data_IF_185762704487
#
_entry.id   IF_185762704487
#
_cell.length_a   1.000
_cell.length_b   1.000
_cell.length_c   1.000
_cell.angle_alpha   90.00
_cell.angle_beta   90.00
_cell.angle_gamma   90.00
#
_symmetry.space_group_name_H-M   'P 1'
#
loop_
_entity.id
_entity.type
_entity.pdbx_description
1 polymer ?
#
# COMPACT_ATOMS: atom_id res chain seq x y z
N UNK A 1 -28.28 20.57 -14.36
CA UNK A 1 -26.73 21.01 -14.69
C UNK A 1 -26.29 20.11 -15.45
N UNK A 2 -25.81 20.54 -16.68
CA UNK A 2 -25.25 20.07 -17.98
C UNK A 2 -23.92 19.22 -17.67
N UNK A 3 -24.08 17.92 -17.48
CA UNK A 3 -22.68 17.40 -17.22
C UNK A 3 -21.32 17.67 -18.25
N UNK A 4 -20.82 18.28 -17.88
CA UNK A 4 -19.34 18.60 -18.72
C UNK A 4 -18.59 17.85 -18.94
N UNK A 5 -18.42 17.18 -20.18
CA UNK A 5 -17.64 16.37 -20.88
C UNK A 5 -15.99 17.12 -20.83
N UNK A 6 -15.30 16.16 -20.04
CA UNK A 6 -14.19 16.48 -19.91
C UNK A 6 -13.17 16.03 -21.41
N UNK A 7 -12.23 17.02 -21.79
CA UNK A 7 -11.19 16.39 -22.87
C UNK A 7 -10.28 15.07 -21.93
N UNK A 8 -9.58 14.52 -22.75
CA UNK A 8 -9.10 13.64 -22.37
C UNK A 8 -7.45 13.52 -21.65
N UNK A 9 -7.05 15.08 -22.01
CA UNK A 9 -6.03 15.44 -21.95
C UNK A 9 -6.53 16.03 -20.16
N UNK A 10 -7.64 16.36 -19.53
CA UNK A 10 -8.10 16.86 -18.50
C UNK A 10 -8.08 15.82 -17.44
N UNK A 11 -8.94 14.62 -17.73
CA UNK A 11 -9.44 13.57 -17.35
C UNK A 11 -7.75 12.82 -16.60
N UNK A 12 -7.22 12.64 -17.52
CA UNK A 12 -5.76 12.05 -17.34
C UNK A 12 -5.31 13.12 -15.88
N UNK A 13 -4.79 14.74 -16.20
CA UNK A 13 -4.92 15.49 -15.26
C UNK A 13 -5.24 15.19 -13.80
N UNK A 14 -7.02 15.00 -13.93
CA UNK A 14 -7.70 14.93 -13.00
C UNK A 14 -7.57 13.86 -12.09
N UNK A 15 -7.50 12.42 -12.85
CA UNK A 15 -6.90 11.47 -12.18
C UNK A 15 -5.83 11.37 -11.60
N UNK A 16 -4.87 12.14 -12.00
CA UNK A 16 -3.42 12.26 -10.95
C UNK A 16 -4.03 13.20 -10.24
N UNK A 17 -4.84 14.12 -10.21
CA UNK A 17 -5.10 14.74 -9.20
C UNK A 17 -5.39 13.95 -7.64
N UNK A 18 -6.89 13.24 -8.02
CA UNK A 18 -7.37 12.19 -7.50
C UNK A 18 -6.58 10.96 -6.58
N UNK A 19 -5.62 10.41 -7.22
CA UNK A 19 -4.64 9.45 -6.74
C UNK A 19 -3.67 10.47 -5.54
N UNK A 20 -3.34 11.87 -5.55
CA UNK A 20 -2.34 12.73 -4.92
C UNK A 20 -3.16 12.93 -3.30
N UNK A 21 -5.13 12.81 -3.82
CA UNK A 21 -5.38 12.99 -2.92
C UNK A 21 -6.41 11.92 -2.19
N UNK A 22 -6.39 10.63 -2.79
CA UNK A 22 -6.78 9.66 -2.59
C UNK A 22 -5.56 9.56 -1.26
N UNK A 23 -3.93 8.74 -1.20
CA UNK A 23 -2.82 8.78 -0.77
C UNK A 23 -3.01 9.05 1.02
N UNK A 24 -3.00 10.53 0.70
CA UNK A 24 -2.95 11.05 2.40
C UNK A 24 -4.10 10.74 3.43
N UNK A 25 -5.38 10.71 2.53
CA UNK A 25 -6.79 10.60 3.32
C UNK A 25 -6.81 9.37 3.62
N UNK A 26 -6.09 8.11 3.05
CA UNK A 26 -5.71 6.43 3.36
C UNK A 26 -4.81 6.79 4.38
N UNK A 27 -3.62 7.05 4.29
CA UNK A 27 -2.70 6.58 5.09
C UNK A 27 -2.31 8.08 6.29
N UNK A 28 -3.11 9.22 6.35
CA UNK A 28 -2.96 9.98 7.55
C UNK A 28 -3.94 10.50 8.13
N UNK A 29 -5.02 10.59 7.40
CA UNK A 29 -6.29 11.31 7.80
C UNK A 29 -7.49 10.15 8.56
N UNK A 30 -7.40 8.69 8.10
CA UNK A 30 -8.15 8.04 8.27
C UNK A 30 -8.15 7.54 9.57
N UNK A 31 -6.38 7.34 9.40
CA UNK A 31 -5.77 6.69 10.70
C UNK A 31 -5.90 7.86 12.34
N UNK A 32 -5.76 8.87 11.74
CA UNK A 32 -5.82 10.06 12.60
C UNK A 32 -7.00 9.79 13.58
N UNK A 33 -8.30 9.99 12.61
CA UNK A 33 -9.48 10.39 12.72
C UNK A 33 -9.47 9.10 13.69
N UNK A 34 -9.63 7.81 13.63
CA UNK A 34 -9.80 6.56 13.89
C UNK A 34 -8.81 6.31 15.78
N UNK A 35 -7.85 6.92 15.37
CA UNK A 35 -7.32 7.25 17.22
C UNK A 35 -8.03 8.27 17.94
N UNK A 36 -8.38 9.62 17.38
CA UNK A 36 -9.42 10.18 17.90
C UNK A 36 -10.64 9.61 18.30
N UNK A 37 -10.68 9.22 18.14
CA UNK A 37 -12.45 8.52 18.28
C UNK A 37 -12.72 7.54 18.97
N UNK A 38 -11.54 6.36 18.69
CA UNK A 38 -11.42 5.30 19.91
C UNK A 38 -10.70 5.64 21.24
N UNK A 39 -10.07 6.62 21.05
CA UNK A 39 -9.56 7.78 22.78
C UNK A 39 -11.03 8.32 23.24
N UNK A 40 -12.18 8.80 22.19
CA UNK A 40 -13.00 9.54 22.67
C UNK A 40 -14.22 8.43 23.49
N UNK A 41 -14.30 7.74 22.53
CA UNK A 41 -16.03 6.96 22.70
C UNK A 41 -15.57 5.16 22.85
N UNK A 42 -13.99 5.13 23.19
CA UNK A 42 -13.18 3.70 23.16
C UNK A 42 -13.36 2.93 21.95
N UNK A 43 -12.28 1.91 21.97
CA UNK A 43 -11.64 1.27 20.59
C UNK A 43 -13.28 0.31 20.13
N UNK A 44 -13.75 -0.09 21.57
CA UNK A 44 -15.23 -1.05 20.75
C UNK A 44 -16.15 -0.47 19.73
N UNK A 45 -16.57 0.83 19.62
CA UNK A 45 -17.07 1.49 19.05
C UNK A 45 -16.88 2.12 17.15
N UNK A 46 -15.50 1.89 17.49
CA UNK A 46 -14.95 2.31 16.12
C UNK A 46 -14.21 1.05 15.54
N UNK A 47 -15.08 0.70 14.87
CA UNK A 47 -14.91 -0.83 13.92
C UNK A 47 -14.38 -0.96 13.06
N UNK A 48 -14.72 0.45 11.97
CA UNK A 48 -14.09 0.53 10.88
C UNK A 48 -13.13 1.34 10.56
N UNK A 49 -12.28 1.39 9.13
CA UNK A 49 -10.99 2.02 9.08
C UNK A 49 -11.43 2.87 7.65
N UNK A 50 -12.78 2.83 7.54
CA UNK A 50 -13.45 3.90 6.11
C UNK A 50 -13.49 5.23 6.78
N UNK A 51 -13.08 6.10 6.00
CA UNK A 51 -12.96 7.30 6.26
C UNK A 51 -13.91 8.29 6.04
N UNK A 52 -15.34 7.46 5.71
CA UNK A 52 -16.74 8.18 5.86
C UNK A 52 -17.40 7.72 6.83
N UNK A 53 -17.29 6.52 7.42
CA UNK A 53 -17.97 6.08 8.55
C UNK A 53 -17.14 6.68 9.69
N UNK A 54 -15.86 7.13 9.38
CA UNK A 54 -15.31 8.17 10.61
C UNK A 54 -15.70 9.69 10.34
N UNK A 55 -15.67 9.85 9.87
CA UNK A 55 -16.03 11.40 9.69
C UNK A 55 -17.59 11.38 10.16
N UNK A 56 -18.34 10.73 9.04
CA UNK A 56 -19.82 10.78 10.11
C UNK A 56 -20.10 10.07 11.51
N UNK A 57 -19.19 9.31 12.35
CA UNK A 57 -18.83 9.45 13.46
C UNK A 57 -18.25 10.20 14.58
N UNK A 58 -17.26 11.19 13.82
CA UNK A 58 -17.09 12.65 13.97
C UNK A 58 -18.31 13.84 14.12
N UNK A 59 -19.19 13.63 13.12
CA UNK A 59 -20.53 14.47 12.89
C UNK A 59 -21.38 14.26 14.54
N UNK A 60 -21.61 13.01 14.38
CA UNK A 60 -22.38 12.48 15.39
C UNK A 60 -21.66 12.93 17.02
N UNK A 61 -20.64 12.57 17.10
CA UNK A 61 -20.10 12.68 18.08
C UNK A 61 -19.80 14.73 18.74
N UNK A 62 -19.61 15.70 17.23
CA UNK A 62 -19.85 16.87 17.66
C UNK A 62 -21.42 17.59 18.11
N UNK A 63 -22.22 16.72 17.75
CA UNK A 63 -23.67 17.42 17.91
C UNK A 63 -24.06 16.25 19.38
N UNK A 64 -23.75 15.45 19.81
CA UNK A 64 -23.56 15.14 21.17
C UNK A 64 -23.35 15.93 22.29
N UNK A 65 -22.15 16.49 21.92
CA UNK A 65 -21.57 17.29 22.85
C UNK A 65 -22.59 18.45 22.87
N UNK A 66 -23.90 18.77 21.96
CA UNK A 66 -24.77 20.03 21.93
C UNK A 66 -26.12 19.69 22.86
N UNK A 67 -26.43 17.79 22.70
CA UNK A 67 -27.21 17.11 23.28
C UNK A 67 -27.04 17.33 24.82
N UNK A 68 -25.92 17.47 25.30
CA UNK A 68 -25.92 16.90 26.63
C UNK A 68 -26.08 18.26 28.02
N UNK A 69 -26.10 19.20 27.01
CA UNK A 69 -26.06 20.96 28.03
C UNK A 69 -27.30 21.70 27.14
N UNK A 70 -27.39 22.99 28.27
CA UNK A 70 -27.64 24.03 27.72
C UNK A 70 -26.66 25.30 26.74
N UNK A 71 -26.08 24.80 25.73
CA UNK A 71 -25.54 25.37 25.24
C UNK A 71 -25.92 26.89 24.52
N UNK A 72 -25.00 27.94 24.56
CA UNK A 72 -25.50 29.51 24.92
C UNK A 72 -25.46 29.49 23.40
N UNK A 73 -25.50 30.70 22.88
CA UNK A 73 -25.60 31.16 21.06
C UNK A 73 -24.56 30.74 20.73
N UNK A 74 -23.48 31.07 21.22
CA UNK A 74 -22.19 31.19 20.30
C UNK A 74 -21.29 29.85 20.27
N UNK A 75 -21.96 28.79 21.17
CA UNK A 75 -21.82 27.87 21.44
C UNK A 75 -22.16 26.68 20.20
N UNK A 76 -23.43 27.18 20.04
CA UNK A 76 -24.53 26.56 19.14
C UNK A 76 -23.85 27.05 17.50
N UNK A 77 -23.50 27.70 17.59
CA UNK A 77 -22.39 28.74 16.40
C UNK A 77 -21.26 27.85 15.67
N UNK A 78 -20.68 27.43 16.79
CA UNK A 78 -19.48 26.98 16.99
C UNK A 78 -20.02 25.61 16.26
N UNK A 79 -20.24 24.68 16.47
CA UNK A 79 -20.55 23.71 16.49
C UNK A 79 -21.51 23.73 14.86
N UNK A 80 -21.75 24.42 15.19
CA UNK A 80 -22.57 24.32 13.23
C UNK A 80 -21.23 24.82 12.85
N UNK A 81 -20.50 25.02 12.90
CA UNK A 81 -19.37 26.02 11.87
C UNK A 81 -18.00 24.30 11.37
N UNK A 82 -18.32 23.86 12.98
CA UNK A 82 -17.48 22.60 12.85
C UNK A 82 -17.92 21.18 11.74
N UNK A 83 -19.42 20.96 12.18
CA UNK A 83 -20.18 20.13 11.41
C UNK A 83 -20.23 20.64 9.72
N UNK A 84 -20.32 22.15 9.30
CA UNK A 84 -19.85 22.27 7.86
C UNK A 84 -18.61 22.04 7.58
N UNK A 85 -17.93 22.40 8.53
CA UNK A 85 -16.37 21.54 8.36
C UNK A 85 -16.23 20.58 8.03
N UNK A 86 -16.63 19.25 8.68
CA UNK A 86 -16.60 18.19 8.50
C UNK A 86 -17.39 17.39 7.38
N UNK A 87 -18.75 17.81 6.99
CA UNK A 87 -19.51 17.69 5.68
C UNK A 87 -18.89 17.77 4.31
N UNK A 88 -18.33 19.15 4.72
CA UNK A 88 -17.31 19.75 3.04
C UNK A 88 -16.10 18.03 3.33
N UNK A 89 -15.52 17.80 4.15
CA UNK A 89 -14.49 16.41 4.47
C UNK A 89 -15.34 15.42 4.27
N UNK A 90 -16.84 15.34 4.19
CA UNK A 90 -16.89 13.57 3.34
C UNK A 90 -17.28 14.42 2.14
N UNK A 91 -17.67 15.63 1.70
CA UNK A 91 -18.21 15.68 0.03
C UNK A 91 -16.66 15.67 -0.60
N UNK A 92 -15.58 15.98 0.11
CA UNK A 92 -14.58 15.83 -0.64
C UNK A 92 -14.16 14.20 -0.69
N UNK A 93 -14.00 13.56 0.27
CA UNK A 93 -13.83 12.13 0.53
C UNK A 93 -14.88 11.42 -0.65
N UNK A 94 -15.82 11.31 -0.96
CA UNK A 94 -16.85 11.35 -1.60
C UNK A 94 -16.80 10.91 -3.35
N UNK A 95 -16.06 12.63 -3.51
CA UNK A 95 -15.64 12.75 -5.15
C UNK A 95 -14.86 12.36 -5.53
N UNK A 96 -13.51 12.14 -4.21
CA UNK A 96 -12.15 11.41 -4.67
C UNK A 96 -12.20 9.81 -4.78
N UNK A 97 -13.15 9.10 -3.59
CA UNK A 97 -13.35 7.94 -3.61
C UNK A 97 -14.43 7.27 -4.84
N UNK A 98 -14.83 8.22 -4.89
CA UNK A 98 -16.00 7.82 -6.49
C UNK A 98 -15.60 8.52 -7.98
N UNK A 99 -14.47 8.86 -7.78
CA UNK A 99 -13.87 9.28 -8.83
C UNK A 99 -14.87 10.62 -9.89
N UNK A 100 -15.51 11.20 -9.57
CA UNK A 100 -15.87 12.52 -10.09
C UNK A 100 -15.13 13.49 -10.46
N UNK A 101 -14.14 12.97 -11.13
CA UNK A 101 -13.37 14.25 -12.12
C UNK A 101 -13.72 15.35 -12.33
N UNK A 102 -14.89 15.59 -12.77
CA UNK A 102 -15.21 17.46 -12.66
C UNK A 102 -15.12 18.08 -11.69
N UNK A 103 -15.13 17.71 -10.32
CA UNK A 103 -14.99 17.94 -9.03
C UNK A 103 -13.90 18.05 -8.31
N UNK A 104 -13.22 17.09 -8.92
CA UNK A 104 -11.64 16.82 -8.20
C UNK A 104 -10.87 17.82 -9.00
N UNK A 105 -11.10 18.27 -10.42
CA UNK A 105 -10.41 19.27 -11.04
C UNK A 105 -10.66 20.25 -10.48
N UNK A 106 -12.28 20.63 -10.27
CA UNK A 106 -12.06 21.98 -9.54
C UNK A 106 -11.99 22.20 -8.34
N UNK A 107 -12.22 21.31 -7.50
CA UNK A 107 -12.20 21.44 -5.84
C UNK A 107 -11.16 20.94 -5.03
N UNK A 108 -10.49 20.19 -5.29
CA UNK A 108 -9.18 19.52 -5.04
C UNK A 108 -8.70 20.18 -4.13
N UNK A 109 -8.43 21.52 -4.09
CA UNK A 109 -7.72 22.36 -2.77
C UNK A 109 -8.39 22.27 -2.04
N UNK A 110 -9.71 23.08 -2.30
CA UNK A 110 -11.04 23.31 -1.11
C UNK A 110 -11.31 21.93 -0.30
N UNK A 111 -11.28 20.60 -1.19
CA UNK A 111 -11.43 19.23 -0.47
C UNK A 111 -9.70 18.89 0.60
N UNK A 112 -8.98 19.42 0.49
CA UNK A 112 -7.79 19.08 0.79
C UNK A 112 -8.04 19.71 2.07
N UNK A 113 -8.16 21.30 2.02
CA UNK A 113 -7.73 22.42 2.95
C UNK A 113 -9.18 21.86 4.37
N UNK A 114 -10.46 21.41 3.45
CA UNK A 114 -11.34 20.71 4.59
C UNK A 114 -10.41 19.80 5.62
N UNK A 115 -10.02 19.30 4.90
CA UNK A 115 -9.10 18.04 5.71
C UNK A 115 -8.23 18.27 6.46
N UNK A 116 -7.53 19.29 6.32
CA UNK A 116 -6.62 20.04 7.33
C UNK A 116 -7.48 20.87 8.37
N UNK A 117 -8.58 20.98 8.18
CA UNK A 117 -9.61 21.89 9.28
C UNK A 117 -9.72 20.59 10.15
N UNK A 118 -10.01 19.59 9.57
CA UNK A 118 -10.40 18.60 10.32
C UNK A 118 -9.45 18.04 11.38
N UNK A 119 -8.07 17.55 10.59
CA UNK A 119 -7.22 17.46 11.28
C UNK A 119 -6.84 18.33 12.23
N UNK A 120 -6.51 19.38 13.08
CA UNK A 120 -6.63 20.60 13.13
C UNK A 120 -7.58 20.35 14.14
N UNK A 121 -9.20 20.65 14.12
CA UNK A 121 -9.85 19.86 15.15
C UNK A 121 -9.93 18.80 16.26
N UNK A 122 -9.06 17.81 15.46
CA UNK A 122 -9.20 16.59 16.59
C UNK A 122 -7.65 16.75 16.93
N UNK A 123 -6.87 17.93 16.82
CA UNK A 123 -5.55 17.85 17.57
C UNK A 123 -4.47 17.40 16.88
N UNK A 124 -4.55 16.58 15.48
CA UNK A 124 -3.75 15.74 14.98
C UNK A 124 -2.64 17.30 14.19
N UNK A 125 -1.67 17.58 14.86
CA UNK A 125 -0.59 18.62 14.17
C UNK A 125 0.05 18.07 13.57
N UNK A 126 0.31 17.34 13.12
CA UNK A 126 1.61 16.33 12.03
C UNK A 126 0.97 15.75 11.24
N UNK A 127 -0.59 15.80 11.12
CA UNK A 127 -1.52 15.16 10.17
C UNK A 127 -1.23 16.45 9.31
N UNK A 128 -2.19 17.43 9.91
CA UNK A 128 -2.41 18.55 9.52
C UNK A 128 -1.38 19.16 8.09
N UNK A 129 -0.26 18.87 9.06
CA UNK A 129 1.31 19.59 8.57
C UNK A 129 1.44 18.18 7.19
N UNK A 130 1.44 17.72 6.92
CA UNK A 130 1.37 15.89 5.73
C UNK A 130 0.45 16.47 4.48
N UNK A 131 -1.04 17.19 5.61
CA UNK A 131 -1.91 17.41 4.24
C UNK A 131 -1.69 18.83 3.70
N UNK A 132 -0.62 19.54 4.66
CA UNK A 132 -0.16 20.70 3.83
C UNK A 132 0.81 20.98 2.64
N UNK A 133 1.66 20.17 3.17
CA UNK A 133 2.21 19.46 1.95
C UNK A 133 2.05 18.88 0.52
N UNK A 134 0.90 17.95 0.74
CA UNK A 134 0.30 18.03 -0.12
C UNK A 134 -1.09 18.99 -1.11
N UNK A 135 -1.02 19.82 0.05
CA UNK A 135 -1.98 21.06 -0.64
C UNK A 135 -0.78 22.39 -1.45
N UNK A 136 0.00 22.40 -0.76
CA UNK A 136 1.41 23.02 -1.53
C UNK A 136 1.72 22.66 -2.95
N UNK A 137 2.05 20.89 -2.77
CA UNK A 137 2.15 20.54 -4.32
C UNK A 137 0.60 20.51 -5.10
N UNK A 138 -0.48 20.51 -4.57
CA UNK A 138 -1.59 19.97 -5.53
C UNK A 138 -1.42 21.85 -5.97
N UNK A 139 -1.45 23.02 -5.34
CA UNK A 139 -1.11 24.37 -5.71
C UNK A 139 0.10 24.59 -6.79
N UNK A 140 1.42 24.03 -6.45
CA UNK A 140 2.78 24.60 -7.31
C UNK A 140 2.78 23.75 -8.68
N UNK A 141 1.52 23.29 -9.26
CA UNK A 141 1.73 22.67 -10.19
C UNK A 141 1.63 22.83 -11.41
N UNK A 142 3.01 23.50 -12.23
CA UNK A 142 2.96 24.04 -13.41
C UNK A 142 3.41 22.86 -14.32
N UNK A 143 3.71 21.84 -14.08
CA UNK A 143 3.68 20.70 -15.78
C UNK A 143 4.13 19.20 -15.09
N UNK A 144 5.22 18.76 -13.68
CA UNK A 144 5.57 17.62 -13.89
C UNK A 144 4.87 17.03 -12.59
N UNK A 145 4.24 16.44 -12.66
CA UNK A 145 3.30 15.64 -11.35
C UNK A 145 4.99 14.88 -10.65
N UNK A 146 4.73 14.89 -9.55
CA UNK A 146 6.27 14.18 -8.86
C UNK A 146 6.22 12.93 -9.36
N UNK A 147 7.43 12.53 -9.70
CA UNK A 147 7.83 11.77 -10.71
C UNK A 147 8.05 9.85 -9.07
N UNK A 148 6.46 9.65 -9.87
CA UNK A 148 6.41 7.91 -9.40
C UNK A 148 7.31 7.68 -8.98
N UNK A 149 7.87 6.57 -7.71
CA UNK A 149 9.27 6.83 -7.52
C UNK A 149 9.83 5.37 -8.64
N UNK A 150 11.21 5.68 -8.97
CA UNK A 150 11.60 4.57 -10.27
C UNK A 150 10.93 3.05 -9.76
N UNK A 151 10.51 2.13 -10.64
CA UNK A 151 10.19 1.28 -10.69
C UNK A 151 11.21 0.59 -9.61
N UNK A 152 12.17 0.32 -9.55
CA UNK A 152 13.10 -0.03 -8.60
C UNK A 152 12.99 0.24 -7.14
N UNK A 153 12.89 1.58 -6.88
CA UNK A 153 12.35 2.24 -5.78
C UNK A 153 11.16 1.49 -5.10
N UNK A 154 10.42 1.83 -5.88
CA UNK A 154 9.11 1.17 -5.81
C UNK A 154 8.95 -0.39 -4.93
N UNK A 155 9.77 -1.57 -6.29
CA UNK A 155 10.35 -2.88 -5.55
C UNK A 155 10.69 -2.76 -4.35
N UNK A 156 11.75 -2.25 -4.33
CA UNK A 156 12.27 -2.19 -2.74
C UNK A 156 11.55 -1.94 -1.84
N UNK A 157 10.56 -0.63 -1.87
CA UNK A 157 9.71 -0.20 -1.04
C UNK A 157 8.85 -1.83 -0.21
N UNK A 158 8.47 -2.36 -1.80
CA UNK A 158 7.79 -3.58 -1.71
C UNK A 158 8.46 -4.76 -1.11
N UNK A 159 9.57 -5.21 -1.88
CA UNK A 159 10.47 -5.80 -0.88
C UNK A 159 10.24 -5.77 0.64
N UNK A 160 10.29 -4.70 1.12
CA UNK A 160 10.87 -4.60 2.58
C UNK A 160 9.13 -4.62 3.63
N UNK A 161 8.38 -4.15 2.54
CA UNK A 161 6.47 -4.20 3.31
C UNK A 161 6.31 -5.61 3.64
N UNK A 162 7.03 -6.67 2.18
CA UNK A 162 6.28 -7.87 2.33
C UNK A 162 7.31 -8.73 3.13
N UNK A 163 8.93 -8.44 3.02
CA UNK A 163 9.18 -9.34 4.28
C UNK A 163 9.20 -8.54 5.57
N UNK A 164 8.59 -7.98 5.91
CA UNK A 164 8.05 -7.37 7.57
C UNK A 164 6.71 -7.99 7.41
N UNK A 165 5.65 -8.14 6.61
CA UNK A 165 4.43 -8.91 6.72
C UNK A 165 5.12 -10.46 7.04
N UNK A 166 6.00 -11.10 6.04
CA UNK A 166 6.09 -12.46 5.85
C UNK A 166 6.80 -12.44 7.18
N UNK A 167 7.52 -12.07 7.85
CA UNK A 167 7.98 -12.64 9.39
C UNK A 167 7.12 -11.99 10.40
N UNK A 168 5.84 -11.24 10.14
CA UNK A 168 4.58 -11.93 11.42
C UNK A 168 3.97 -13.03 11.05
N UNK A 169 4.18 -13.26 12.64
CA UNK A 169 3.66 -14.11 12.98
C UNK A 169 2.38 -14.27 13.87
N UNK A 170 2.05 -13.44 13.90
CA UNK A 170 1.13 -12.78 15.00
C UNK A 170 -0.41 -13.14 14.38
N UNK A 171 -1.41 -13.79 14.82
CA UNK A 171 -2.50 -14.17 14.10
C UNK A 171 -3.06 -13.08 14.34
N UNK A 172 -3.10 -11.83 15.39
CA UNK A 172 -4.43 -10.78 15.37
C UNK A 172 -3.74 -9.89 14.15
N UNK A 173 -4.53 -8.79 14.00
CA UNK A 173 -4.38 -7.55 13.08
C UNK A 173 -2.87 -6.83 13.54
N UNK A 174 -1.85 -6.94 12.64
CA UNK A 174 -0.57 -5.92 13.38
C UNK A 174 -0.41 -4.38 12.31
N UNK A 175 0.57 -3.88 12.73
CA UNK A 175 0.52 -3.03 11.74
C UNK A 175 2.11 -3.09 10.67
N UNK A 176 2.41 -4.05 10.51
CA UNK A 176 2.51 -4.99 9.59
C UNK A 176 1.85 -5.02 8.50
N UNK A 177 0.34 -5.96 8.66
CA UNK A 177 -0.64 -6.05 7.53
C UNK A 177 -1.29 -5.04 7.49
N UNK A 178 -1.31 -4.01 8.42
CA UNK A 178 -1.71 -2.77 8.20
C UNK A 178 -0.77 -2.09 6.64
N UNK A 179 0.16 -2.02 6.99
CA UNK A 179 1.15 -0.78 6.18
C UNK A 179 1.22 -1.79 4.43
N UNK A 180 1.04 -3.18 4.43
CA UNK A 180 1.13 -3.88 3.64
C UNK A 180 -0.35 -3.83 2.63
N UNK A 181 -1.49 -4.11 3.83
CA UNK A 181 -2.35 -3.84 3.21
C UNK A 181 -2.75 -2.47 2.20
N UNK A 182 -2.19 -1.20 2.96
CA UNK A 182 -1.98 -0.33 2.03
C UNK A 182 -1.57 0.13 1.11
N UNK A 183 -0.22 -0.43 1.31
CA UNK A 183 0.59 -0.18 -0.32
C UNK A 183 -0.06 -0.76 -1.43
N UNK A 184 -1.31 -2.06 -0.79
CA UNK A 184 -1.36 -3.09 -1.82
C UNK A 184 -2.51 -2.24 -2.22
N UNK A 185 -3.33 -1.39 -1.18
CA UNK A 185 -4.67 -1.01 -1.71
C UNK A 185 -4.31 0.59 -2.48
N UNK A 186 -2.88 1.29 -2.49
CA UNK A 186 -2.69 2.33 -3.12
C UNK A 186 -2.29 1.87 -4.68
N UNK A 187 -2.14 0.23 -5.00
CA UNK A 187 -1.58 -0.06 -6.37
C UNK A 187 -2.73 -0.51 -6.99
N UNK A 188 -3.96 -0.92 -6.35
CA UNK A 188 -4.57 -1.15 -6.73
C UNK A 188 -5.90 -0.57 -7.26
N UNK A 189 -5.78 1.47 -5.88
CA UNK A 189 -6.43 2.03 -6.71
C UNK A 189 -5.91 3.05 -7.66
N UNK A 190 -4.71 3.34 -7.76
CA UNK A 190 -4.31 3.44 -8.93
C UNK A 190 -4.17 2.88 -10.24
N UNK A 191 -3.90 1.53 -10.63
CA UNK A 191 -4.51 0.81 -11.84
C UNK A 191 -5.91 0.64 -11.77
N UNK A 192 -6.96 0.72 -11.24
CA UNK A 192 -8.39 0.82 -10.81
C UNK A 192 -8.68 2.46 -11.97
N UNK A 193 -7.91 3.77 -11.41
CA UNK A 193 -8.20 4.97 -11.38
C UNK A 193 -7.66 4.91 -13.30
N UNK A 194 -6.19 4.66 -13.26
CA UNK A 194 -5.43 5.11 -14.31
C UNK A 194 -5.85 4.01 -15.55
N UNK A 195 -6.01 2.39 -15.32
CA UNK A 195 -5.76 1.72 -16.35
C UNK A 195 -7.31 1.32 -16.40
N UNK A 196 -7.66 1.01 -15.20
CA UNK A 196 -9.15 0.11 -15.96
C UNK A 196 -10.58 1.39 -15.88
N UNK A 197 -10.84 2.44 -15.34
CA UNK A 197 -12.03 2.69 -15.26
C UNK A 197 -12.52 3.00 -16.33
N UNK A 198 -11.44 4.32 -17.20
CA UNK A 198 -11.86 4.98 -18.40
C UNK A 198 -11.85 3.93 -19.61
N UNK A 199 -11.30 2.98 -20.04
CA UNK A 199 -11.51 1.60 -20.83
C UNK A 199 -12.93 1.01 -20.54
N UNK A 200 -13.31 0.94 -19.35
CA UNK A 200 -14.58 0.16 -18.84
C UNK A 200 -15.87 1.43 -19.03
N UNK A 201 -15.42 2.70 -18.63
CA UNK A 201 -16.81 3.59 -18.87
C UNK A 201 -16.88 3.54 -20.60
N UNK A 202 -15.24 3.87 -21.29
CA UNK A 202 -15.87 3.66 -22.87
C UNK A 202 -16.27 2.02 -23.76
N UNK A 203 -16.33 1.53 -22.97
CA UNK A 203 -16.78 -0.06 -23.25
C UNK A 203 -18.25 0.14 -22.93
N UNK A 204 -18.57 0.66 -21.94
CA UNK A 204 -20.26 0.67 -21.86
C UNK A 204 -20.87 1.90 -22.30
N UNK A 205 -20.11 2.83 -22.63
CA UNK A 205 -20.84 4.09 -22.95
C UNK A 205 -20.95 4.34 -24.28
N UNK A 206 -19.87 3.42 -25.30
CA UNK A 206 -19.39 3.72 -27.11
C UNK A 206 -20.09 2.03 -27.59
N UNK A 207 -19.31 1.27 -27.51
CA UNK A 207 -19.70 -0.24 -27.13
C UNK A 207 -21.17 -0.64 -27.60
N UNK A 208 -21.36 -1.11 -26.15
CA UNK A 208 -22.99 -1.34 -25.70
C UNK A 208 -23.53 -0.32 -25.45
N UNK A 209 -23.70 0.88 -25.49
CA UNK A 209 -24.50 2.38 -25.61
C UNK A 209 -25.30 2.14 -24.53
N UNK A 210 -25.09 1.46 -23.06
CA UNK A 210 -26.08 1.11 -22.29
C UNK A 210 -26.11 2.74 -21.22
N UNK A 211 -24.87 3.48 -21.43
CA UNK A 211 -24.80 4.66 -20.27
C UNK A 211 -24.32 5.92 -21.21
N UNK A 212 -24.93 7.00 -20.67
CA UNK A 212 -24.37 8.12 -20.81
C UNK A 212 -23.39 8.31 -20.57
N UNK A 213 -21.97 8.76 -21.90
CA UNK A 213 -21.12 9.28 -21.36
C UNK A 213 -20.83 10.45 -20.61
N UNK A 214 -20.19 10.25 -19.19
CA UNK A 214 -20.15 11.36 -18.46
C UNK A 214 -18.21 10.85 -17.89
N UNK A 215 -17.87 12.01 -17.38
CA UNK A 215 -16.48 12.39 -17.04
C UNK A 215 -16.38 11.89 -15.26
N UNK A 216 -17.42 11.17 -14.76
CA UNK A 216 -17.31 10.07 -13.57
C UNK A 216 -16.88 8.78 -13.84
N UNK A 217 -15.62 8.29 -13.28
CA UNK A 217 -14.52 6.88 -13.52
C UNK A 217 -14.78 6.20 -12.33
N UNK A 218 -16.13 6.24 -11.99
CA UNK A 218 -16.05 5.44 -10.94
C UNK A 218 -16.06 3.59 -10.71
N UNK A 219 -16.10 3.98 -11.73
CA UNK A 219 -15.99 1.86 -12.58
C UNK A 219 -17.59 1.37 -11.69
N UNK A 220 -17.59 1.83 -10.60
CA UNK A 220 -18.74 1.14 -9.60
C UNK A 220 -20.38 0.50 -10.42
N UNK A 221 -20.52 1.79 -10.93
CA UNK A 221 -22.08 2.06 -11.27
C UNK A 221 -21.77 1.40 -12.79
N UNK A 222 -20.44 1.37 -13.73
CA UNK A 222 -20.52 0.87 -15.13
C UNK A 222 -20.23 -0.97 -14.87
N UNK A 223 -19.44 -1.16 -13.71
CA UNK A 223 -19.82 -2.47 -13.38
C UNK A 223 -20.74 -3.15 -12.92
N UNK A 224 -21.99 -2.47 -11.98
CA UNK A 224 -23.16 -3.11 -11.92
C UNK A 224 -23.84 -2.98 -12.81
N UNK A 225 -23.93 -2.23 -13.61
CA UNK A 225 -24.70 -2.18 -15.27
C UNK A 225 -24.61 -3.53 -16.17
N UNK A 226 -22.65 -3.08 -16.23
CA UNK A 226 -22.31 -4.49 -16.68
C UNK A 226 -23.21 -5.89 -16.37
N UNK A 227 -22.86 -6.42 -14.59
CA UNK A 227 -23.74 -7.46 -14.24
C UNK A 227 -25.27 -7.50 -13.89
N UNK A 228 -25.54 -6.53 -14.47
CA UNK A 228 -27.31 -6.61 -14.42
C UNK A 228 -27.41 -6.53 -16.03
N UNK A 229 -26.84 -6.30 -17.28
CA UNK A 229 -26.97 -6.01 -18.83
C UNK A 229 -26.27 -6.80 -19.56
N UNK A 230 -25.28 -6.82 -19.12
CA UNK A 230 -24.54 -7.90 -20.56
C UNK A 230 -24.60 -9.65 -20.12
N UNK A 231 -24.39 -10.17 -21.37
CA UNK A 231 -23.87 -11.63 -21.24
C UNK A 231 -22.89 -11.58 -21.82
N UNK A 232 -22.14 -12.94 -21.29
CA UNK A 232 -20.65 -13.27 -22.48
C UNK A 232 -20.41 -12.62 -23.83
N UNK A 233 -21.51 -12.79 -24.26
CA UNK A 233 -21.86 -12.94 -25.70
C UNK A 233 -21.48 -11.16 -25.77
N UNK A 234 -21.27 -10.31 -25.03
CA UNK A 234 -20.93 -8.91 -24.90
C UNK A 234 -19.40 -8.46 -24.88
N UNK A 235 -18.90 -9.54 -24.43
CA UNK A 235 -17.47 -9.26 -23.98
C UNK A 235 -16.23 -10.45 -25.33
N UNK A 236 -15.15 -9.91 -25.46
CA UNK A 236 -14.25 -10.38 -25.95
C UNK A 236 -13.69 -12.18 -25.76
N UNK A 237 -14.27 -12.86 -26.84
CA UNK A 237 -13.76 -14.14 -25.87
C UNK A 237 -12.00 -14.60 -25.44
N UNK A 238 -12.03 -15.14 -24.58
CA UNK A 238 -10.59 -15.58 -24.01
C UNK A 238 -9.92 -16.78 -25.29
N UNK A 239 -8.59 -16.52 -24.80
CA UNK A 239 -7.76 -16.95 -25.96
C UNK A 239 -8.17 -18.64 -25.95
N UNK A 240 -8.27 -19.05 -24.90
CA UNK A 240 -8.45 -20.41 -24.35
C UNK A 240 -9.53 -21.20 -25.19
N UNK A 241 -10.56 -20.27 -25.71
CA UNK A 241 -12.07 -20.41 -26.08
C UNK A 241 -12.86 -20.76 -25.11
N UNK A 242 -12.70 -20.51 -23.90
CA UNK A 242 -13.71 -20.42 -22.75
C UNK A 242 -14.47 -19.08 -23.43
N UNK A 243 -15.87 -19.70 -22.56
CA UNK A 243 -16.64 -18.22 -22.63
C UNK A 243 -16.60 -17.26 -21.71
N UNK A 244 -16.82 -16.22 -21.55
CA UNK A 244 -16.50 -14.69 -20.38
C UNK A 244 -16.85 -15.05 -19.16
N UNK A 245 -16.44 -15.21 -17.99
CA UNK A 245 -16.65 -15.56 -16.95
C UNK A 245 -17.30 -14.12 -16.29
N UNK A 246 -18.51 -13.96 -15.80
CA UNK A 246 -19.01 -12.54 -15.38
C UNK A 246 -18.71 -12.69 -13.93
N UNK A 247 -18.50 -13.56 -13.57
CA UNK A 247 -18.03 -13.79 -11.74
C UNK A 247 -16.69 -12.55 -11.45
N UNK A 248 -15.55 -12.45 -13.02
CA UNK A 248 -14.81 -11.82 -12.39
C UNK A 248 -15.18 -10.35 -12.47
N UNK A 249 -16.41 -9.88 -12.98
CA UNK A 249 -16.50 -7.94 -12.79
C UNK A 249 -17.26 -8.43 -11.53
N UNK A 250 -17.86 -9.02 -10.66
CA UNK A 250 -18.22 -9.02 -9.60
C UNK A 250 -17.11 -8.61 -8.55
N UNK A 251 -15.95 -9.71 -8.86
CA UNK A 251 -14.59 -9.48 -8.17
C UNK A 251 -14.16 -8.33 -8.35
N UNK A 252 -13.88 -7.51 -9.17
CA UNK A 252 -13.51 -6.23 -9.66
C UNK A 252 -14.08 -5.23 -9.49
N UNK A 253 -15.52 -5.85 -8.81
CA UNK A 253 -16.23 -4.71 -7.93
C UNK A 253 -15.99 -4.52 -6.58
N UNK A 254 -16.00 -5.85 -6.03
CA UNK A 254 -15.11 -6.18 -4.62
C UNK A 254 -14.13 -5.97 -4.50
N UNK A 255 -13.43 -6.10 -5.52
CA UNK A 255 -12.03 -5.14 -5.37
C UNK A 255 -11.55 -3.89 -5.09
N UNK A 256 -12.78 -3.28 -5.86
CA UNK A 256 -12.90 -1.30 -5.75
C UNK A 256 -13.70 -1.00 -4.74
N UNK A 257 -14.04 -1.88 -3.98
CA UNK A 257 -15.18 -1.39 -2.71
C UNK A 257 -14.35 -1.67 -1.74
N UNK A 258 -13.32 -2.51 -1.77
CA UNK A 258 -12.48 -2.73 -0.63
C UNK A 258 -11.44 -1.39 -0.55
N UNK A 259 -11.06 -1.42 -1.96
CA UNK A 259 -10.14 -0.60 -1.89
C UNK A 259 -10.63 1.15 -1.15
N UNK A 260 -11.74 1.09 -2.06
CA UNK A 260 -12.24 2.58 -1.43
C UNK A 260 -12.59 2.77 0.38
N UNK A 261 -13.12 1.92 0.40
CA UNK A 261 -13.53 2.14 2.08
C UNK A 261 -12.65 1.09 3.34
N UNK A 262 -11.70 1.18 2.33
CA UNK A 262 -10.25 0.98 3.33
C UNK A 262 -10.47 -0.71 4.03
N UNK A 263 -11.02 -1.41 3.64
CA UNK A 263 -11.71 -2.77 3.99
C UNK A 263 -9.76 -3.84 4.34
N UNK A 264 -9.07 -3.10 4.62
CA UNK A 264 -7.61 -3.80 4.82
C UNK A 264 -7.24 -5.56 4.78
N UNK A 265 -8.46 -5.90 5.83
CA UNK A 265 -9.16 -7.47 5.96
C UNK A 265 -9.27 -8.16 4.67
N UNK A 266 -10.13 -7.67 3.91
CA UNK A 266 -10.49 -8.16 2.30
C UNK A 266 -9.54 -7.77 1.42
N UNK A 267 -8.79 -6.59 1.42
CA UNK A 267 -7.51 -6.22 0.14
C UNK A 267 -6.54 -7.59 0.49
N UNK A 268 -6.18 -7.46 1.58
CA UNK A 268 -4.39 -8.07 1.91
C UNK A 268 -4.80 -9.67 1.90
N UNK A 269 -5.69 -10.78 1.65
CA UNK A 269 -5.78 -11.95 1.15
C UNK A 269 -6.70 -11.98 0.14
N UNK A 270 -6.96 -10.96 -0.77
CA UNK A 270 -7.68 -11.60 -1.73
C UNK A 270 -7.00 -10.31 -3.17
N UNK A 271 -6.09 -9.80 -3.17
CA UNK A 271 -5.57 -8.62 -3.84
C UNK A 271 -5.02 -9.63 -5.09
N UNK A 272 -4.22 -10.87 -4.68
CA UNK A 272 -4.09 -11.46 -6.01
C UNK A 272 -5.28 -11.61 -7.50
N UNK A 273 -6.28 -12.26 -6.44
CA UNK A 273 -7.48 -12.13 -7.08
C UNK A 273 -8.29 -11.12 -7.71
N UNK A 274 -8.00 -9.95 -7.15
CA UNK A 274 -8.38 -9.17 -7.46
C UNK A 274 -7.77 -8.37 -8.79
N UNK A 275 -6.35 -8.30 -8.74
CA UNK A 275 -5.19 -7.80 -10.40
C UNK A 275 -5.82 -9.13 -11.19
N UNK A 276 -5.46 -10.15 -10.88
CA UNK A 276 -6.26 -10.86 -12.17
C UNK A 276 -7.43 -11.11 -12.45
N UNK A 277 -8.39 -10.73 -11.88
CA UNK A 277 -9.88 -10.28 -12.40
C UNK A 277 -9.72 -9.04 -13.28
N UNK A 278 -9.15 -7.94 -12.30
CA UNK A 278 -8.61 -6.69 -13.57
C UNK A 278 -8.00 -7.10 -14.70
N UNK A 279 -7.27 -7.47 -15.02
CA UNK A 279 -6.50 -8.12 -16.38
C UNK A 279 -7.65 -9.08 -16.85
N UNK A 280 -8.40 -9.75 -16.43
CA UNK A 280 -8.97 -11.00 -17.28
C UNK A 280 -10.33 -9.97 -17.79
N UNK A 281 -10.71 -8.92 -16.91
CA UNK A 281 -11.69 -7.99 -17.30
C UNK A 281 -11.51 -7.32 -18.19
N UNK A 282 -10.44 -6.69 -18.02
CA UNK A 282 -9.53 -5.69 -19.40
C UNK A 282 -9.41 -6.63 -20.81
N UNK A 283 -9.11 -7.68 -20.74
CA UNK A 283 -8.90 -8.39 -21.92
C UNK A 283 -10.25 -8.29 -22.71
N UNK A 284 -11.55 -8.71 -21.63
CA UNK A 284 -13.15 -8.87 -22.35
C UNK A 284 -13.28 -7.98 -22.42
N UNK A 285 -12.86 -6.66 -22.37
CA UNK A 285 -13.49 -5.21 -23.17
C UNK A 285 -12.88 -4.63 -23.96
N UNK A 286 -11.69 -5.67 -24.74
CA UNK A 286 -10.41 -5.23 -25.78
C UNK A 286 -9.85 -4.17 -25.28
N UNK A 287 -9.63 -3.84 -24.30
CA UNK A 287 -8.25 -2.71 -23.54
C UNK A 287 -6.97 -3.82 -23.37
N UNK A 288 -6.44 -4.64 -24.20
CA UNK A 288 -5.22 -5.37 -24.10
C UNK A 288 -4.46 -4.26 -23.99
N UNK A 289 -3.89 -2.80 -24.06
CA UNK A 289 -2.58 -1.96 -22.87
C UNK A 289 -3.21 -1.93 -21.39
N UNK A 290 -4.54 -1.82 -21.16
CA UNK A 290 -4.72 -1.80 -19.82
C UNK A 290 -4.25 -3.32 -19.36
N UNK A 291 -4.60 -4.09 -19.69
CA UNK A 291 -4.63 -5.67 -19.66
C UNK A 291 -3.06 -5.48 -19.05
N UNK A 292 -1.98 -5.13 -19.96
CA UNK A 292 -0.63 -5.13 -19.97
C UNK A 292 -0.12 -3.85 -19.05
N UNK A 293 -0.76 -2.93 -18.98
CA UNK A 293 -0.04 -2.11 -17.48
C UNK A 293 -0.78 -2.51 -15.82
N UNK A 294 -1.62 -3.21 -16.24
CA UNK A 294 -2.13 -4.21 -14.96
C UNK A 294 -1.08 -4.46 -14.23
N UNK A 295 -1.54 -5.69 -15.30
CA UNK A 295 -0.04 -6.94 -15.04
C UNK A 295 1.50 -7.00 -14.76
N UNK A 296 1.73 -5.61 -15.61
CA UNK A 296 2.96 -5.42 -14.81
C UNK A 296 3.22 -4.90 -13.47
N UNK A 297 2.03 -4.31 -12.85
CA UNK A 297 2.45 -3.75 -11.57
C UNK A 297 2.00 -4.95 -11.14
N UNK A 298 1.04 -5.95 -11.08
CA UNK A 298 0.73 -7.03 -10.81
C UNK A 298 2.04 -7.94 -10.22
N UNK A 299 2.55 -8.66 -11.62
CA UNK A 299 4.33 -9.29 -11.56
C UNK A 299 5.18 -8.56 -10.42
N UNK A 300 5.40 -7.37 -10.86
CA UNK A 300 6.11 -6.42 -9.91
C UNK A 300 5.93 -6.51 -8.18
N UNK A 301 4.65 -6.99 -7.97
CA UNK A 301 4.17 -7.36 -6.52
C UNK A 301 4.42 -8.67 -6.13
N UNK A 302 4.20 -9.78 -7.29
CA UNK A 302 4.78 -11.00 -7.12
C UNK A 302 6.11 -11.34 -6.84
N UNK A 303 6.98 -10.39 -7.57
CA UNK A 303 8.12 -10.79 -7.55
C UNK A 303 9.05 -10.29 -6.43
N UNK A 304 8.42 -9.13 -5.74
CA UNK A 304 8.53 -8.65 -4.46
C UNK A 304 8.60 -9.28 -3.14
N UNK A 305 7.05 -9.59 -3.02
CA UNK A 305 6.53 -10.76 -2.20
C UNK A 305 7.71 -12.52 -2.07
N UNK A 306 8.32 -12.50 -3.40
CA UNK A 306 8.82 -13.40 -3.70
C UNK A 306 10.21 -13.53 -3.27
N UNK A 307 10.87 -12.09 -3.88
CA UNK A 307 12.23 -11.61 -2.81
C UNK A 307 12.02 -11.41 -1.87
N UNK A 308 11.09 -11.14 -1.07
CA UNK A 308 11.12 -10.63 0.21
C UNK A 308 10.71 -12.37 1.11
N UNK A 309 10.55 -13.28 0.46
CA UNK A 309 10.77 -14.67 0.83
C UNK A 309 12.16 -15.17 1.02
N UNK A 310 12.43 -15.04 -0.23
CA UNK A 310 14.27 -14.89 -0.65
C UNK A 310 15.43 -14.90 0.40
N UNK A 311 14.68 -13.42 0.79
CA UNK A 311 15.37 -12.52 2.15
C UNK A 311 15.46 -13.44 3.15
N UNK A 312 14.21 -13.80 3.37
CA UNK A 312 14.16 -14.00 5.24
C UNK A 312 14.54 -15.86 4.92
N UNK A 313 14.74 -16.94 4.02
CA UNK A 313 15.19 -17.72 4.34
C UNK A 313 16.67 -17.81 4.09
N UNK A 314 17.14 -16.69 3.32
CA UNK A 314 19.16 -16.40 3.39
C UNK A 314 19.63 -16.23 4.92
N UNK A 315 18.36 -15.22 5.75
CA UNK A 315 18.81 -14.87 6.98
C UNK A 315 18.22 -16.20 7.88
N UNK A 316 17.73 -16.78 7.43
CA UNK A 316 17.48 -18.31 8.55
C UNK A 316 18.80 -19.29 8.43
N UNK A 317 19.74 -18.96 7.06
CA UNK A 317 20.49 -20.43 6.76
C UNK A 317 21.69 -18.98 8.01
N UNK A 318 22.92 -20.38 8.57
CA UNK A 318 23.75 -20.03 8.96
C UNK A 318 24.78 -19.06 8.54
N UNK A 319 25.56 -18.02 8.65
CA UNK A 319 26.32 -17.21 7.74
C UNK A 319 27.57 -18.92 7.57
N UNK A 320 28.38 -18.70 6.14
CA UNK A 320 29.35 -19.43 5.59
C UNK A 320 30.07 -19.58 6.75
N UNK A 321 30.54 -19.08 7.41
CA UNK A 321 31.78 -18.89 8.36
C UNK A 321 31.63 -19.99 9.56
N UNK A 322 29.88 -19.49 10.10
CA UNK A 322 29.33 -20.16 11.24
C UNK A 322 29.50 -21.93 10.83
N UNK A 323 29.13 -21.97 9.42
CA UNK A 323 28.64 -24.06 8.63
C UNK A 323 30.32 -23.82 8.58
N UNK A 324 31.59 -23.32 8.25
CA UNK A 324 32.76 -24.12 8.13
C UNK A 324 33.03 -24.15 9.76
N UNK A 325 32.70 -23.11 10.63
CA UNK A 325 32.78 -24.16 12.52
C UNK A 325 32.47 -24.70 12.56
N UNK A 326 31.63 -25.21 12.20
CA UNK A 326 30.93 -26.72 12.65
C UNK A 326 31.27 -27.66 12.15
N UNK A 327 31.80 -27.55 10.39
CA UNK A 327 32.77 -28.78 10.12
C UNK A 327 34.08 -28.63 10.64
N UNK A 328 34.60 -27.77 10.82
CA UNK A 328 35.99 -27.67 11.47
C UNK A 328 35.80 -28.42 13.06
N UNK A 329 34.42 -27.98 13.34
CA UNK A 329 34.57 -28.20 14.71
C UNK A 329 33.88 -30.37 15.38
N UNK A 330 33.32 -30.21 14.20
CA UNK A 330 32.93 -31.47 14.41
C UNK A 330 34.15 -32.66 13.38
N UNK A 331 34.61 -32.00 12.43
CA UNK A 331 36.01 -32.50 11.78
C UNK A 331 37.45 -33.37 12.88
N UNK A 332 37.48 -31.78 13.74
CA UNK A 332 38.73 -31.94 15.13
C UNK A 332 38.00 -32.99 16.11
N UNK A 333 36.42 -33.24 16.74
CA UNK A 333 35.99 -34.04 17.46
C UNK A 333 36.39 -35.05 16.86
N UNK A 334 35.66 -35.90 15.75
CA UNK A 334 35.93 -36.94 15.05
C UNK A 334 37.46 -37.38 15.09
N UNK A 335 38.12 -36.44 14.88
CA UNK A 335 40.23 -36.72 14.77
C UNK A 335 40.39 -37.01 16.02
N UNK A 336 39.64 -36.13 16.95
CA UNK A 336 40.05 -36.49 18.66
C UNK A 336 39.29 -38.05 19.03
N UNK A 337 37.98 -38.17 18.51
CA UNK A 337 38.02 -39.83 19.22
C UNK A 337 38.66 -40.68 18.09
N UNK A 338 38.89 -40.88 17.22
CA UNK A 338 39.77 -41.47 16.32
C UNK A 338 40.87 -41.73 16.48
N UNK A 339 41.83 -40.30 17.32
CA UNK A 339 43.05 -40.98 17.88
C UNK A 339 42.98 -41.52 19.30
N UNK A 340 41.44 -41.06 20.07
CA UNK A 340 41.91 -42.14 21.18
C UNK A 340 41.47 -44.01 20.88
N UNK A 341 40.83 -44.29 19.88
CA UNK A 341 40.57 -45.56 18.91
C UNK A 341 41.93 -45.73 18.74
N UNK A 342 42.61 -45.30 17.81
CA UNK A 342 43.81 -46.23 17.43
C UNK A 342 45.16 -45.73 18.14
N UNK A 343 44.93 -46.27 19.37
CA UNK A 343 45.93 -47.31 20.35
C UNK A 343 47.31 -46.42 19.86
N UNK A 344 47.45 -45.07 21.48
CA UNK A 344 49.05 -44.71 21.64
C UNK A 344 49.71 -46.32 21.73
N UNK A 345 50.50 -46.84 20.79
CA UNK A 345 51.58 -47.48 20.80
C UNK A 345 53.04 -46.37 21.31
N UNK A 346 53.15 -46.53 22.52
CA UNK A 346 54.61 -46.48 22.44
C UNK A 346 55.87 -47.00 21.83
N UNK A 347 56.32 -46.50 21.21
CA UNK A 347 57.82 -46.68 20.60
C UNK A 347 58.72 -45.37 21.67
N UNK A 348 59.50 -45.88 22.65
CA UNK A 348 60.88 -45.17 22.93
C UNK A 348 62.28 -45.64 22.10
N UNK A 349 62.50 -44.44 21.45
CA UNK A 349 64.27 -44.57 21.54
C UNK A 349 64.50 -43.24 22.32
N UNK A 350 66.06 -44.31 22.56
CA UNK A 350 67.04 -43.39 23.59
C UNK A 350 67.68 -42.44 22.92
N UNK A 351 68.34 -41.27 23.80
CA UNK A 351 69.71 -40.61 24.10
C UNK A 351 70.41 -39.97 23.20
N UNK A 352 70.98 -38.57 23.93
CA UNK A 352 72.10 -38.04 23.65
C UNK A 352 72.32 -37.06 22.22
N UNK A 353 72.25 -36.09 22.52
CA UNK A 353 73.69 -35.03 23.52
C UNK A 353 73.59 -33.89 23.43
N UNK A 354 74.36 -33.22 24.33
CA UNK A 354 74.35 -32.21 24.61
C UNK A 354 75.02 -30.98 23.43
N UNK A 355 74.53 -29.43 23.21
CA UNK A 355 75.19 -28.29 24.43
C UNK A 355 75.58 -27.56 23.37
N UNK A 356 75.83 -26.15 23.35
CA UNK A 356 74.80 -25.33 24.09
C UNK A 356 74.66 -23.57 23.67
N UNK A 357 74.08 -23.03 24.41
CA UNK A 357 74.04 -21.47 24.57
C UNK A 357 74.37 -20.45 22.73
N UNK A 358 73.48 -19.24 23.06
CA UNK A 358 73.91 -17.74 23.37
C UNK A 358 72.27 -17.25 22.95
N UNK A 359 71.99 -16.47 23.80
CA UNK A 359 72.25 -14.91 24.33
C UNK A 359 71.56 -13.88 22.69
N UNK A 360 70.68 -13.41 23.21
CA UNK A 360 70.64 -11.58 22.28
C UNK A 360 69.11 -11.57 22.04
N UNK A 361 68.85 -10.35 23.48
CA UNK A 361 68.50 -9.44 23.06
C UNK A 361 67.40 -8.32 21.88
N UNK A 362 66.40 -7.96 22.62
CA UNK A 362 65.70 -6.75 21.96
C UNK A 362 66.00 -5.82 21.57
N UNK A 363 65.46 -4.14 21.04
CA UNK A 363 64.64 -4.22 20.23
C UNK A 363 65.55 -2.93 18.80
N UNK A 364 64.46 -2.51 18.07
CA UNK A 364 64.71 -1.61 17.11
C UNK A 364 63.32 -0.53 16.52
N UNK A 365 63.89 0.08 16.62
CA UNK A 365 62.30 1.38 16.48
C UNK A 365 63.07 2.01 15.52
N UNK A 366 61.75 3.29 15.17
CA UNK A 366 61.78 3.85 14.00
C UNK A 366 61.38 3.95 12.78
N UNK A 367 60.89 4.66 11.76
CA UNK A 367 60.57 5.79 11.16
C UNK A 367 60.82 6.23 10.07
N UNK A 368 59.67 6.84 9.33
CA UNK A 368 59.35 7.33 7.76
C UNK A 368 58.45 6.68 7.05
N UNK A 369 57.53 7.99 6.68
CA UNK A 369 57.64 8.87 5.77
C UNK A 369 58.27 8.98 4.92
N UNK A 370 58.22 9.09 3.41
CA UNK A 370 57.06 9.97 2.88
C UNK A 370 57.04 9.55 1.31
N UNK A 371 56.12 9.60 0.39
CA UNK A 371 55.97 10.46 -0.72
C UNK A 371 54.29 10.46 -0.89
#
# INVERSE_FOLDING_TARGET
MKKMKMTRKDEIKSIRMLKLLFRPLTKYLSPALKRFLSKQLGVRMVTSDDTQYLLYKLVDYNLQNVSNGSLNGMEKAYVLAVDKIIRHAIRGRNVVCHSVLPEVKAKSKSFITSWIKVAHLIGAKDVAVKLQETRKFLSNYTGKFPRVPSPAKRQRSMVSIFRALESDKKSNWSKAKEIAANAIEDALFDVIAEDFAMPMRNFMAINLKLIPYNSTVGGYVQLKFALAKCSPANFVAPEDGSVFDLSHIQTVMNSRHAVIHVQHRNTLPNWQKYFKSLIYVSLGIGATRSARMISRIYESLLAARKEARRQIKRARLLPPILRNRQHVFIKGETDRMNSRWLGRKNSGRKHLTKGPSSNGNQPGASRAQEV
#
